data_IF_819927776454
#
_entry.id   IF_819927776454
#
_cell.length_a   1.000
_cell.length_b   1.000
_cell.length_c   1.000
_cell.angle_alpha   90.00
_cell.angle_beta   90.00
_cell.angle_gamma   90.00
#
_symmetry.space_group_name_H-M   'P 1'
#
loop_
_entity.id
_entity.type
_entity.pdbx_description
1 polymer ?
#
# COMPACT_ATOMS: atom_id res chain seq x y z
N UNK A 1 -30.69 24.26 1.38
CA UNK A 1 -29.29 23.09 2.07
C UNK A 1 -28.73 22.86 0.58
N UNK A 2 -27.85 22.61 0.03
CA UNK A 2 -27.27 22.38 -0.66
C UNK A 2 -26.16 20.83 0.10
N UNK A 3 -26.19 19.89 0.08
CA UNK A 3 -25.60 18.81 -0.11
C UNK A 3 -24.18 19.29 -1.16
N UNK A 4 -23.10 19.46 -0.27
CA UNK A 4 -22.25 19.36 -1.69
C UNK A 4 -21.42 17.91 -1.37
N UNK A 5 -21.56 17.42 -2.67
CA UNK A 5 -21.14 16.19 -2.86
C UNK A 5 -19.90 15.88 -3.04
N UNK A 6 -19.18 15.52 -2.14
CA UNK A 6 -17.62 15.05 -2.19
C UNK A 6 -17.29 13.81 -3.61
N UNK A 7 -17.19 14.82 -4.69
CA UNK A 7 -16.36 13.77 -5.42
C UNK A 7 -14.66 13.22 -5.48
N UNK A 8 -14.88 12.58 -4.18
CA UNK A 8 -13.19 11.62 -4.28
C UNK A 8 -12.71 12.00 -5.73
N UNK A 9 -11.98 12.29 -6.05
CA UNK A 9 -11.10 12.35 -7.57
C UNK A 9 -11.19 11.06 -7.02
N UNK A 10 -11.16 10.26 -8.07
CA UNK A 10 -11.00 8.77 -8.77
C UNK A 10 -9.99 9.05 -9.94
N UNK A 11 -9.10 10.00 -10.01
CA UNK A 11 -8.58 10.81 -11.26
C UNK A 11 -7.20 9.73 -10.82
N UNK A 12 -6.86 8.32 -11.05
CA UNK A 12 -5.14 7.68 -10.64
C UNK A 12 -4.70 8.64 -11.83
N UNK A 13 -3.55 8.89 -11.36
CA UNK A 13 -2.27 10.19 -11.73
C UNK A 13 -1.34 9.14 -12.35
N UNK A 14 -0.88 9.84 -13.34
CA UNK A 14 0.68 8.64 -13.68
C UNK A 14 1.75 8.38 -13.14
N UNK A 15 1.46 9.52 -11.54
CA UNK A 15 2.59 9.25 -10.67
C UNK A 15 2.14 7.26 -9.55
N UNK A 16 0.67 7.87 -9.70
CA UNK A 16 0.22 6.90 -9.01
C UNK A 16 0.00 5.50 -9.42
N UNK A 17 -0.01 5.27 -10.91
CA UNK A 17 -0.24 3.95 -12.13
C UNK A 17 1.32 3.77 -11.43
N UNK A 18 2.05 4.47 -11.61
CA UNK A 18 3.57 4.07 -11.64
C UNK A 18 3.74 3.35 -10.13
N UNK A 19 3.80 3.91 -8.71
CA UNK A 19 3.85 3.90 -7.98
C UNK A 19 3.11 2.28 -7.31
N UNK A 20 2.01 2.44 -8.09
CA UNK A 20 0.64 1.27 -7.56
C UNK A 20 1.55 -0.14 -8.15
N UNK A 21 2.31 -0.21 -9.67
CA UNK A 21 2.96 -0.88 -9.88
C UNK A 21 4.32 -0.97 -9.57
N UNK A 22 5.06 -0.79 -8.85
CA UNK A 22 6.29 -0.71 -7.86
C UNK A 22 6.04 -0.99 -6.43
N UNK A 23 4.06 -1.18 -6.03
CA UNK A 23 4.46 -1.10 -5.00
C UNK A 23 3.46 -2.59 -4.82
N UNK A 24 2.62 -3.21 -5.73
CA UNK A 24 1.90 -4.67 -6.17
C UNK A 24 3.84 -5.68 -6.33
N UNK A 25 4.73 -5.30 -6.44
CA UNK A 25 6.07 -5.88 -6.73
C UNK A 25 6.63 -6.46 -5.08
N UNK A 26 6.17 -4.62 -4.71
CA UNK A 26 7.46 -4.81 -3.36
C UNK A 26 6.39 -5.66 -2.35
N UNK A 27 5.41 -5.15 -1.98
CA UNK A 27 4.34 -5.85 -1.34
C UNK A 27 4.10 -7.19 -1.30
N UNK A 28 4.37 -8.10 -2.72
CA UNK A 28 4.17 -9.78 -2.34
C UNK A 28 5.72 -9.75 -2.42
N UNK A 29 6.70 -9.58 -2.67
CA UNK A 29 7.70 -9.78 -1.92
C UNK A 29 8.46 -9.94 -0.73
N UNK A 30 7.79 -8.84 0.06
CA UNK A 30 7.57 -8.96 1.49
C UNK A 30 6.63 -9.73 2.25
N UNK A 31 5.23 -9.87 1.60
CA UNK A 31 4.36 -10.99 2.05
C UNK A 31 4.72 -12.39 1.59
N UNK A 32 5.36 -12.81 0.72
CA UNK A 32 5.81 -13.96 0.73
C UNK A 32 7.55 -14.18 1.42
N UNK A 33 7.85 -13.24 1.96
CA UNK A 33 9.19 -13.06 3.14
C UNK A 33 8.45 -13.50 4.11
N UNK A 34 7.39 -13.12 4.78
CA UNK A 34 6.88 -12.95 5.72
C UNK A 34 5.70 -14.81 6.17
N UNK A 35 5.11 -14.62 5.02
CA UNK A 35 4.30 -16.05 4.90
C UNK A 35 5.54 -17.36 5.56
N UNK A 36 7.12 -17.13 5.02
CA UNK A 36 7.81 -18.62 5.96
C UNK A 36 7.83 -19.24 5.23
N UNK A 37 7.10 -19.70 4.22
CA UNK A 37 6.85 -21.20 3.30
C UNK A 37 6.44 -20.25 1.80
N UNK A 38 7.38 -20.06 0.94
CA UNK A 38 7.16 -19.27 -0.31
C UNK A 38 7.07 -20.53 -1.40
N UNK A 39 7.13 -21.74 -1.31
CA UNK A 39 6.88 -22.91 -2.43
C UNK A 39 5.29 -22.76 -2.01
N UNK A 40 4.55 -22.75 -1.28
CA UNK A 40 3.66 -22.58 -0.80
C UNK A 40 2.62 -21.12 -1.26
N UNK A 41 3.16 -20.35 -1.48
CA UNK A 41 2.65 -18.93 -1.45
C UNK A 41 2.34 -19.12 -3.09
N UNK A 42 1.41 -18.88 -3.55
CA UNK A 42 1.51 -18.13 -5.10
C UNK A 42 0.71 -17.23 -5.42
N UNK A 43 1.42 -15.98 -5.30
CA UNK A 43 0.49 -14.65 -6.13
C UNK A 43 0.00 -14.48 -6.83
N UNK A 44 -1.64 -14.30 -7.19
CA UNK A 44 -2.51 -13.91 -7.68
C UNK A 44 -2.50 -12.53 -8.29
N UNK A 45 -2.82 -11.51 -7.04
CA UNK A 45 -3.03 -10.37 -7.56
C UNK A 45 -2.74 -9.45 -6.29
N UNK A 46 -2.31 -7.70 -6.11
CA UNK A 46 -2.19 -6.81 -5.06
C UNK A 46 -3.10 -5.66 -5.58
N UNK A 47 -3.49 -5.63 -4.74
CA UNK A 47 -4.71 -3.96 -4.51
C UNK A 47 -4.46 -3.12 -3.08
N UNK A 48 -3.90 -1.74 -3.44
CA UNK A 48 -3.83 -0.70 -3.33
C UNK A 48 -4.57 0.34 -2.54
N UNK A 49 -4.26 1.12 -1.87
CA UNK A 49 -4.62 2.52 -1.68
C UNK A 49 -3.65 3.57 -2.63
N UNK A 50 -4.53 4.70 -2.90
CA UNK A 50 -4.04 5.26 -3.42
C UNK A 50 -2.74 6.12 -3.02
N UNK A 51 -1.54 6.23 -3.38
CA UNK A 51 -0.54 6.89 -2.44
C UNK A 51 -0.89 8.26 -2.61
N UNK A 52 -1.37 9.16 -3.47
CA UNK A 52 -1.88 10.67 -3.66
C UNK A 52 -2.82 11.24 -2.64
N UNK A 53 -3.93 10.30 -2.32
CA UNK A 53 -4.65 10.32 -1.59
C UNK A 53 -4.06 10.00 -0.05
N UNK A 54 -3.39 9.19 0.23
CA UNK A 54 -2.76 9.31 1.36
C UNK A 54 -1.32 9.52 2.13
N UNK A 55 -0.93 10.83 1.50
CA UNK A 55 0.00 11.35 2.00
C UNK A 55 0.25 11.62 3.53
N UNK A 56 1.37 11.41 4.07
CA UNK A 56 1.56 11.42 5.20
C UNK A 56 1.85 12.93 5.83
N UNK A 57 0.57 13.91 6.38
CA UNK A 57 0.97 14.85 6.94
C UNK A 57 1.76 15.52 7.75
N UNK A 58 2.82 16.66 7.64
CA UNK A 58 3.55 16.83 8.53
C UNK A 58 3.06 16.94 10.08
N UNK A 59 1.87 17.09 10.40
CA UNK A 59 1.21 16.97 12.07
C UNK A 59 0.65 15.48 12.52
N UNK A 60 0.66 14.40 11.43
CA UNK A 60 0.17 13.45 11.85
C UNK A 60 1.47 12.81 12.50
N UNK A 61 2.73 12.62 11.75
CA UNK A 61 3.65 12.34 12.71
C UNK A 61 3.84 13.43 13.94
N UNK A 62 4.24 12.80 14.67
CA UNK A 62 4.75 13.99 16.40
C UNK A 62 6.85 14.23 15.82
N UNK A 63 6.73 14.83 14.80
CA UNK A 63 8.22 15.40 14.17
C UNK A 63 9.08 16.24 15.14
N UNK A 64 8.33 16.43 16.46
CA UNK A 64 9.22 17.27 16.96
C UNK A 64 10.12 16.42 17.70
N UNK A 65 10.34 15.29 17.40
CA UNK A 65 11.79 14.36 17.87
C UNK A 65 12.16 13.43 16.56
N UNK A 66 12.49 13.96 15.60
CA UNK A 66 13.31 13.03 14.39
C UNK A 66 13.89 14.78 13.70
N UNK A 67 15.05 14.55 13.57
CA UNK A 67 15.64 15.46 12.36
C UNK A 67 15.41 15.16 10.97
N UNK A 68 14.78 14.36 10.73
CA UNK A 68 14.59 13.95 9.35
C UNK A 68 12.67 14.91 8.95
N UNK A 69 12.56 15.43 8.25
CA UNK A 69 12.12 16.05 7.47
C UNK A 69 11.28 15.07 6.75
N UNK A 70 10.37 14.98 7.15
CA UNK A 70 8.97 14.02 5.97
C UNK A 70 8.96 14.77 5.11
N UNK A 71 8.93 14.15 3.45
CA UNK A 71 9.07 14.97 2.28
C UNK A 71 7.25 15.25 2.07
N UNK A 72 6.68 15.98 1.13
CA UNK A 72 5.63 16.22 1.21
C UNK A 72 4.84 15.16 0.25
N UNK A 73 5.94 14.58 -0.29
CA UNK A 73 5.53 13.68 -0.92
C UNK A 73 5.33 12.04 -0.59
N UNK A 74 5.76 11.86 1.11
CA UNK A 74 5.65 10.70 1.96
C UNK A 74 3.88 10.21 1.64
N UNK A 75 3.94 8.69 1.12
CA UNK A 75 3.03 8.16 1.82
C UNK A 75 2.88 6.92 2.59
N UNK A 76 1.48 6.70 3.12
CA UNK A 76 1.18 5.54 4.08
C UNK A 76 0.30 4.98 3.35
N UNK A 77 0.45 4.08 2.71
CA UNK A 77 -0.81 2.72 2.30
C UNK A 77 -0.93 1.71 2.62
N UNK A 78 -2.42 0.81 2.75
CA UNK A 78 -2.26 -0.24 2.47
C UNK A 78 -2.19 -0.94 1.36
N UNK A 79 -1.68 -2.25 1.63
CA UNK A 79 -1.44 -2.94 -0.19
C UNK A 79 -2.31 -4.42 0.95
N UNK A 80 -3.14 -5.10 -0.02
CA UNK A 80 -4.34 -5.88 0.45
C UNK A 80 -3.26 -6.97 -0.82
N UNK A 81 -2.42 -7.96 -0.73
CA UNK A 81 -1.59 -9.26 -1.30
C UNK A 81 -2.49 -10.38 -1.21
N UNK A 82 -3.47 -10.76 -2.71
CA UNK A 82 -3.75 -12.21 -2.31
C UNK A 82 -2.66 -12.85 -3.38
N UNK A 83 -3.06 -14.17 -2.82
CA UNK A 83 -2.77 -15.52 -2.64
C UNK A 83 -3.12 -16.53 -2.90
N UNK A 84 -3.11 -17.57 -3.35
CA UNK A 84 -3.56 -19.23 -3.35
C UNK A 84 -2.52 -19.84 -2.63
N UNK A 85 -3.11 -20.56 -1.43
CA UNK A 85 -2.78 -21.01 -0.42
C UNK A 85 -2.88 -22.64 -0.47
N UNK A 86 -2.61 -23.31 -1.59
CA UNK A 86 -2.34 -25.09 -1.77
C UNK A 86 -4.41 -25.26 -1.98
N UNK A 87 -4.45 -24.53 -2.86
CA UNK A 87 -6.15 -24.47 -3.03
C UNK A 87 -7.13 -23.32 -2.80
N UNK A 88 -6.69 -23.01 -1.85
CA UNK A 88 -7.04 -21.86 -0.93
C UNK A 88 -6.98 -20.35 -1.12
N UNK A 89 -8.43 -19.35 -1.47
CA UNK A 89 -7.65 -18.19 -1.90
C UNK A 89 -7.38 -17.41 -0.23
N UNK A 90 -6.58 -16.82 0.06
CA UNK A 90 -6.21 -16.32 0.92
C UNK A 90 -5.63 -14.61 1.04
N UNK A 91 -5.57 -13.58 1.65
CA UNK A 91 -4.87 -12.15 1.58
C UNK A 91 -3.69 -12.18 2.83
N UNK A 92 -3.08 -11.10 2.84
CA UNK A 92 -2.39 -10.70 3.59
C UNK A 92 -2.02 -8.79 3.63
N UNK A 93 -2.35 -8.15 4.71
CA UNK A 93 -2.33 -6.89 4.61
C UNK A 93 -0.91 -6.40 4.78
N UNK A 94 -0.63 -5.32 4.03
CA UNK A 94 0.82 -4.89 4.20
C UNK A 94 0.69 -3.07 4.33
N UNK A 95 1.38 -2.56 5.22
CA UNK A 95 1.79 -1.12 5.04
C UNK A 95 2.66 -0.69 4.11
N UNK A 96 2.79 -0.25 3.37
CA UNK A 96 3.87 0.16 2.52
C UNK A 96 4.15 1.82 3.04
N UNK A 97 5.53 1.88 2.95
CA UNK A 97 5.58 3.60 3.66
C UNK A 97 6.62 3.95 2.18
N UNK A 98 6.42 4.98 1.48
CA UNK A 98 7.47 5.18 0.59
C UNK A 98 7.19 6.58 0.40
N UNK A 99 7.60 7.16 -0.66
CA UNK A 99 7.71 8.70 -1.20
C UNK A 99 7.34 8.68 -2.73
N UNK A 100 6.18 9.54 -3.42
CA UNK A 100 5.65 9.77 -4.45
C UNK A 100 6.90 10.26 -5.47
N UNK A 101 6.98 9.71 -6.58
CA UNK A 101 8.28 10.44 -7.44
C UNK A 101 9.52 9.81 -7.66
N UNK A 102 9.69 8.68 -6.18
CA UNK A 102 11.15 7.92 -5.83
C UNK A 102 11.14 6.92 -6.62
N UNK A 103 12.23 5.85 -6.66
CA UNK A 103 12.54 5.07 -7.59
C UNK A 103 13.71 4.11 -6.76
N UNK A 104 13.05 3.06 -6.14
CA UNK A 104 11.82 2.51 -5.99
C UNK A 104 10.69 3.48 -4.83
N UNK A 105 9.60 3.11 -5.19
CA UNK A 105 8.85 4.32 -4.57
C UNK A 105 8.71 3.93 -2.70
N UNK A 106 9.14 3.03 -2.58
CA UNK A 106 9.10 2.49 -0.98
C UNK A 106 10.32 0.95 -1.15
N UNK A 107 11.05 1.37 0.04
CA UNK A 107 12.33 0.39 -0.10
C UNK A 107 11.94 -1.49 0.54
N UNK A 108 10.25 -1.56 1.19
CA UNK A 108 9.84 -2.21 2.20
C UNK A 108 8.07 -2.31 2.11
N UNK A 109 7.72 -3.14 2.52
CA UNK A 109 6.38 -3.37 3.09
C UNK A 109 6.05 -4.17 4.46
N UNK A 110 5.91 -3.60 5.47
CA UNK A 110 5.47 -4.47 6.13
C UNK A 110 4.48 -5.05 6.44
N UNK A 111 4.52 -5.85 7.50
CA UNK A 111 3.12 -7.06 7.55
C UNK A 111 2.12 -6.39 8.30
N UNK A 112 0.59 -6.00 7.91
CA UNK A 112 0.10 -5.27 8.86
C UNK A 112 -0.65 -5.98 9.75
N UNK A 113 -0.74 -5.70 11.31
CA UNK A 113 -0.72 -6.09 12.09
C UNK A 113 -2.59 -5.65 12.78
N UNK A 114 -3.68 -6.38 13.12
CA UNK A 114 -4.92 -5.53 13.47
C UNK A 114 -4.54 -5.16 15.03
N UNK A 115 -4.88 -4.08 15.64
CA UNK A 115 -5.42 -3.44 16.67
C UNK A 115 -6.59 -3.02 16.65
N UNK A 116 -7.15 -2.69 17.74
CA UNK A 116 -8.45 -2.06 18.05
C UNK A 116 -8.39 -0.59 17.52
N UNK A 117 -9.09 0.03 16.53
CA UNK A 117 -8.40 1.59 16.47
C UNK A 117 -7.78 1.66 14.77
N UNK A 118 -7.01 0.44 14.63
CA UNK A 118 -6.62 0.70 13.65
C UNK A 118 -7.02 0.91 11.83
N UNK A 119 -6.51 1.48 11.10
CA UNK A 119 -6.92 1.42 9.57
C UNK A 119 -7.07 -0.12 9.19
N UNK A 120 -8.45 -0.05 8.41
CA UNK A 120 -8.47 -1.80 8.01
C UNK A 120 -8.23 -1.13 6.34
N UNK A 121 -8.40 -2.25 5.62
CA UNK A 121 -8.53 -1.65 3.60
C UNK A 121 -10.18 -1.30 3.28
N UNK A 122 -10.78 -1.86 4.27
CA UNK A 122 -12.28 -1.63 3.44
C UNK A 122 -12.39 -0.04 4.10
N UNK A 123 -11.61 0.64 4.73
CA UNK A 123 -11.77 2.61 4.96
C UNK A 123 -11.37 3.32 3.81
N UNK A 124 -10.87 2.52 2.82
CA UNK A 124 -10.99 3.03 1.53
C UNK A 124 -11.08 2.29 0.06
N UNK A 125 -11.56 3.15 -0.81
CA UNK A 125 -11.02 2.34 -2.04
C UNK A 125 -9.79 1.90 -2.43
N UNK A 126 -9.97 0.88 -2.85
CA UNK A 126 -8.58 0.28 -3.15
C UNK A 126 -8.25 0.09 -4.90
N UNK A 127 -7.25 -0.14 -5.20
CA UNK A 127 -7.08 0.24 -6.66
C UNK A 127 -6.30 -1.31 -7.17
N UNK A 128 -6.25 -1.75 -7.86
CA UNK A 128 -5.38 -3.05 -8.30
C UNK A 128 -4.18 -2.11 -9.14
N UNK A 129 -2.92 -2.78 -8.58
CA UNK A 129 -1.77 -2.85 -8.45
C UNK A 129 -1.11 -3.62 -9.63
N UNK A 130 -1.75 -4.69 -9.70
CA UNK A 130 -1.14 -5.77 -10.93
C UNK A 130 -0.72 -6.98 -10.08
N UNK A 131 -0.07 -7.76 -10.60
CA UNK A 131 1.20 -8.88 -10.12
C UNK A 131 2.08 -8.48 -10.33
N UNK A 132 3.00 -9.01 -9.70
CA UNK A 132 4.50 -9.02 -9.45
C UNK A 132 5.11 -9.43 -11.39
N UNK A 133 5.44 -8.65 -11.70
CA UNK A 133 6.52 -9.64 -12.95
C UNK A 133 7.62 -10.30 -12.75
N UNK A 134 7.68 -11.07 -12.20
CA UNK A 134 8.37 -12.54 -12.16
C UNK A 134 8.91 -12.29 -13.12
N UNK A 135 10.54 -12.23 -13.03
CA UNK A 135 11.72 -12.51 -14.03
C UNK A 135 11.74 -14.06 -14.64
#
# INVERSE_FOLDING_TARGET
>A
MALNACTASTDVTADDRTALTQLAGIAANDAENAHGAPEDFLHTYTECWLPSANLVQADELDLTQTDAAVSEHTFRVLCRVHFDERGEDRYRDMICIGELGRDPVADSCYQWAFYSDTATFEDQQAFDAGTPNRP
#
